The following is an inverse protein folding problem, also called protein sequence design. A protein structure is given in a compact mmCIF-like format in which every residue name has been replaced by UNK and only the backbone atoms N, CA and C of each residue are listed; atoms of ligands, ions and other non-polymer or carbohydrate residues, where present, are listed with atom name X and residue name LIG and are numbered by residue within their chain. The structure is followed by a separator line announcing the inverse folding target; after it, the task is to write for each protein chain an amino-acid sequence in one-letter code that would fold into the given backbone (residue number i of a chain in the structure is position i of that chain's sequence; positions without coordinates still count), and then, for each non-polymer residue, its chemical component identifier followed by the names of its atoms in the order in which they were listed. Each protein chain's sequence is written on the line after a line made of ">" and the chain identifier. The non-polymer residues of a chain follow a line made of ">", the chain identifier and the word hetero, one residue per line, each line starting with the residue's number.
data_IF_920673495353
#
_entry.id   IF_920673495353
#
_cell.length_a   1.000
_cell.length_b   1.000
_cell.length_c   1.000
_cell.angle_alpha   90.00
_cell.angle_beta   90.00
_cell.angle_gamma   90.00
#
_symmetry.space_group_name_H-M   'P 1'
#
loop_
_entity.id
_entity.type
_entity.pdbx_description
1 polymer ?
#
# COMPACT_ATOMS: atom_id res chain seq x y z
N UNK A 1 -16.77 -30.12 -1.51
CA UNK A 1 -16.08 -28.91 -0.40
C UNK A 1 -17.42 -27.25 -0.75
N UNK A 2 -17.28 -26.66 0.22
CA UNK A 2 -17.61 -25.92 0.76
C UNK A 2 -17.07 -24.15 0.99
N UNK A 3 -17.73 -23.44 0.56
CA UNK A 3 -17.08 -22.23 0.33
C UNK A 3 -16.38 -21.81 1.93
N UNK A 4 -17.62 -22.28 2.78
CA UNK A 4 -16.71 -21.92 4.25
C UNK A 4 -15.54 -22.84 4.53
N UNK A 5 -15.33 -23.80 4.10
CA UNK A 5 -14.11 -24.32 4.59
C UNK A 5 -13.01 -23.55 3.86
N UNK A 6 -13.16 -22.90 2.97
CA UNK A 6 -12.22 -22.27 2.03
C UNK A 6 -12.32 -21.02 3.03
N UNK A 7 -13.41 -20.10 3.39
CA UNK A 7 -12.78 -19.65 4.01
C UNK A 7 -12.18 -19.33 5.40
N UNK A 8 -12.46 -20.48 5.96
CA UNK A 8 -11.92 -21.10 7.29
C UNK A 8 -10.13 -21.23 6.92
N UNK A 9 -10.23 -21.91 5.26
CA UNK A 9 -8.45 -22.15 5.72
C UNK A 9 -7.80 -20.09 4.81
N UNK A 10 -8.29 -19.31 4.30
CA UNK A 10 -7.54 -18.23 4.42
C UNK A 10 -7.83 -17.96 5.82
N UNK A 11 -8.85 -17.66 6.68
CA UNK A 11 -8.75 -17.19 7.78
C UNK A 11 -7.47 -17.98 8.49
N UNK A 12 -7.15 -18.97 8.91
CA UNK A 12 -5.84 -19.67 9.24
C UNK A 12 -4.64 -19.65 8.43
N UNK A 13 -4.44 -19.50 7.25
CA UNK A 13 -3.65 -18.80 6.74
C UNK A 13 -2.68 -17.22 7.09
N UNK A 14 -3.89 -16.77 7.26
CA UNK A 14 -4.06 -15.26 8.19
C UNK A 14 -3.47 -15.07 9.02
N UNK A 15 -4.22 -15.29 10.23
CA UNK A 15 -4.07 -15.73 11.97
C UNK A 15 -2.87 -16.37 12.07
N UNK A 16 -2.37 -17.32 11.03
CA UNK A 16 -1.56 -18.53 11.74
C UNK A 16 -1.38 -18.95 12.70
N UNK A 17 -2.82 -19.29 13.78
CA UNK A 17 -3.43 -19.54 14.76
C UNK A 17 -5.04 -20.41 14.77
N UNK A 18 -4.78 -21.96 14.84
CA UNK A 18 -5.96 -21.92 14.87
C UNK A 18 -7.10 -21.11 15.92
N UNK A 19 -7.01 -20.82 16.78
CA UNK A 19 -7.77 -20.43 18.13
C UNK A 19 -8.29 -19.06 17.17
N UNK A 20 -7.46 -18.33 16.77
CA UNK A 20 -7.20 -16.86 16.49
C UNK A 20 -8.50 -16.73 15.02
N UNK A 21 -7.96 -17.57 14.31
CA UNK A 21 -8.99 -17.77 12.82
C UNK A 21 -10.33 -18.58 13.24
N UNK A 22 -10.23 -19.51 14.16
CA UNK A 22 -11.81 -19.51 14.80
C UNK A 22 -12.80 -18.67 15.37
N UNK A 23 -11.77 -17.60 15.76
CA UNK A 23 -12.72 -16.50 16.83
C UNK A 23 -12.75 -15.37 15.23
N UNK A 24 -12.03 -15.19 14.62
CA UNK A 24 -12.32 -14.55 13.45
C UNK A 24 -13.32 -14.81 12.34
N UNK A 25 -13.68 -16.66 12.26
CA UNK A 25 -14.64 -16.98 11.57
C UNK A 25 -16.01 -17.30 12.31
N UNK A 26 -16.00 -16.58 13.56
CA UNK A 26 -17.17 -16.56 14.71
C UNK A 26 -17.68 -18.16 15.08
N UNK A 27 -16.61 -19.18 14.65
CA UNK A 27 -16.50 -20.49 15.48
C UNK A 27 -15.91 -20.86 16.30
N UNK A 28 -16.09 -21.84 17.05
CA UNK A 28 -15.06 -22.92 17.60
C UNK A 28 -13.64 -23.29 17.01
N UNK A 29 -12.80 -23.91 17.61
CA UNK A 29 -11.16 -23.82 16.71
C UNK A 29 -11.73 -25.39 16.46
N UNK A 30 -12.26 -26.59 17.53
CA UNK A 30 -12.61 -28.01 16.57
C UNK A 30 -13.66 -27.82 15.53
N UNK A 31 -14.58 -26.69 15.49
CA UNK A 31 -15.23 -26.72 14.53
C UNK A 31 -14.43 -26.03 12.62
N UNK A 32 -13.96 -25.13 13.25
CA UNK A 32 -12.83 -25.03 12.14
C UNK A 32 -12.12 -26.05 11.50
N UNK A 33 -11.24 -26.79 12.76
CA UNK A 33 -10.26 -27.87 12.62
C UNK A 33 -10.97 -29.31 11.78
N UNK A 34 -12.01 -29.37 12.21
CA UNK A 34 -12.83 -30.28 11.94
C UNK A 34 -12.75 -30.11 10.25
N UNK A 35 -13.49 -28.56 9.96
CA UNK A 35 -13.69 -28.43 8.65
C UNK A 35 -12.44 -28.37 7.79
N UNK A 36 -11.37 -27.84 8.25
CA UNK A 36 -10.06 -28.10 7.24
C UNK A 36 -9.99 -29.30 6.87
N UNK A 37 -9.50 -30.60 8.06
CA UNK A 37 -9.34 -31.99 8.47
C UNK A 37 -10.56 -32.58 6.55
N UNK A 38 -11.95 -32.12 6.98
CA UNK A 38 -12.79 -32.73 5.72
C UNK A 38 -12.61 -31.92 4.39
N UNK A 39 -11.62 -30.74 4.49
CA UNK A 39 -11.44 -30.20 2.89
C UNK A 39 -10.37 -31.26 2.36
N UNK A 40 -9.05 -31.51 3.51
CA UNK A 40 -7.82 -32.19 3.02
C UNK A 40 -8.50 -33.77 2.99
N UNK A 41 -9.92 -34.23 3.43
CA UNK A 41 -10.14 -35.30 2.71
C UNK A 41 -10.77 -35.36 1.55
N UNK A 42 -11.53 -34.63 1.03
CA UNK A 42 -12.01 -34.13 -0.10
C UNK A 42 -11.25 -33.51 -1.10
N UNK A 43 -10.31 -33.24 -0.78
CA UNK A 43 -9.01 -32.98 -1.62
C UNK A 43 -7.91 -34.23 -1.88
N UNK A 44 -8.15 -35.29 -1.02
CA UNK A 44 -7.04 -36.11 -0.79
C UNK A 44 -5.76 -35.35 -1.05
N UNK A 45 -5.49 -34.33 -0.01
CA UNK A 45 -4.23 -33.87 0.11
C UNK A 45 -3.96 -33.03 1.55
N UNK A 46 -3.03 -33.43 1.84
CA UNK A 46 -2.68 -32.36 3.28
C UNK A 46 -2.17 -30.89 3.45
N UNK A 47 -3.08 -30.27 3.87
CA UNK A 47 -3.21 -28.65 3.39
C UNK A 47 -2.15 -27.68 4.63
N UNK A 48 -2.42 -28.91 6.18
CA UNK A 48 -1.60 -28.14 7.04
C UNK A 48 -0.66 -28.87 7.30
N UNK A 49 0.65 -28.48 7.64
CA UNK A 49 1.39 -29.17 7.91
C UNK A 49 1.39 -29.68 9.50
N UNK A 50 1.44 -30.84 10.05
CA UNK A 50 0.74 -31.40 10.94
C UNK A 50 2.11 -31.27 11.99
N UNK A 51 1.36 -30.30 13.46
CA UNK A 51 2.17 -30.04 14.54
C UNK A 51 1.49 -30.08 15.70
N UNK A 52 2.24 -29.46 16.83
CA UNK A 52 1.17 -29.25 17.88
C UNK A 52 0.51 -27.94 17.65
N UNK A 53 1.35 -27.06 17.10
CA UNK A 53 0.61 -25.95 16.73
C UNK A 53 0.76 -25.90 15.35
N UNK A 54 -0.18 -24.44 14.62
CA UNK A 54 0.39 -24.30 13.23
C UNK A 54 1.49 -24.10 12.95
N UNK A 55 1.96 -25.19 11.81
CA UNK A 55 3.56 -25.21 11.38
C UNK A 55 3.52 -24.68 9.76
N UNK A 56 2.20 -23.66 9.77
CA UNK A 56 2.70 -23.40 7.88
C UNK A 56 1.43 -24.30 6.93
N UNK A 57 1.20 -23.97 6.04
CA UNK A 57 0.85 -24.46 4.68
C UNK A 57 1.68 -25.81 4.22
N UNK A 58 1.34 -27.07 3.91
CA UNK A 58 2.11 -27.64 3.03
C UNK A 58 2.06 -26.99 1.29
N UNK A 59 2.93 -27.37 0.61
CA UNK A 59 3.18 -26.97 -0.97
C UNK A 59 1.90 -27.40 -1.45
N UNK A 60 0.85 -28.18 -1.32
CA UNK A 60 -0.57 -28.54 -1.65
C UNK A 60 -1.36 -27.64 -0.88
N UNK A 61 -1.33 -27.08 -0.01
CA UNK A 61 -1.51 -26.53 1.15
C UNK A 61 -1.59 -24.88 0.27
N UNK A 62 -0.44 -24.53 0.19
CA UNK A 62 -0.22 -23.07 -0.63
C UNK A 62 -1.19 -23.11 -2.00
N UNK A 63 -1.22 -24.54 -3.02
CA UNK A 63 -1.90 -24.31 -4.12
C UNK A 63 -3.57 -24.06 -4.00
N UNK A 64 -3.76 -24.81 -2.70
CA UNK A 64 -5.16 -24.90 -2.39
C UNK A 64 -5.85 -23.45 -1.88
N UNK A 65 -5.15 -23.22 -1.15
CA UNK A 65 -5.09 -21.28 -0.40
C UNK A 65 -5.12 -20.31 -1.80
N UNK A 66 -4.34 -20.39 -2.76
CA UNK A 66 -4.68 -19.70 -4.20
C UNK A 66 -5.45 -20.02 -4.83
N UNK A 67 -6.26 -21.19 -4.81
CA UNK A 67 -7.46 -21.15 -5.53
C UNK A 67 -8.44 -21.36 -4.26
N UNK A 68 -8.33 -21.17 -2.95
CA UNK A 68 -9.49 -20.21 -1.83
C UNK A 68 -9.66 -19.00 -2.50
N UNK A 69 -8.73 -17.97 -2.64
CA UNK A 69 -8.64 -16.83 -2.42
C UNK A 69 -9.76 -16.28 -4.11
N UNK A 70 -9.11 -16.98 -5.20
CA UNK A 70 -9.98 -17.02 -6.10
C UNK A 70 -11.54 -17.14 -6.09
N UNK A 71 -12.11 -18.30 -5.61
CA UNK A 71 -13.02 -19.00 -5.53
C UNK A 71 -14.09 -18.06 -4.78
N UNK A 72 -13.36 -17.33 -3.39
CA UNK A 72 -14.29 -16.19 -2.84
C UNK A 72 -14.19 -14.93 -3.43
N UNK A 73 -13.44 -14.11 -3.78
CA UNK A 73 -13.38 -13.60 -5.06
C UNK A 73 -14.26 -13.41 -6.00
N UNK A 74 -14.61 -14.63 -6.65
CA UNK A 74 -15.94 -14.70 -7.64
C UNK A 74 -16.84 -14.91 -6.92
N UNK A 75 -16.92 -15.24 -6.12
CA UNK A 75 -18.29 -15.42 -4.83
C UNK A 75 -18.39 -13.53 -4.87
N UNK A 76 -17.48 -13.02 -4.12
CA UNK A 76 -17.74 -12.04 -3.92
C UNK A 76 -18.18 -10.73 -5.25
N UNK A 77 -17.29 -11.12 -6.16
CA UNK A 77 -18.44 -10.39 -7.48
C UNK A 77 -18.99 -10.65 -7.64
N UNK A 78 -19.68 -11.50 -7.93
CA UNK A 78 -21.55 -11.92 -8.50
C UNK A 78 -22.46 -11.31 -7.01
N UNK A 79 -21.86 -11.16 -6.19
CA UNK A 79 -22.95 -10.76 -5.30
C UNK A 79 -23.26 -9.35 -5.37
N UNK A 80 -21.12 -8.13 -6.13
CA UNK A 80 -21.32 -7.30 -6.06
C UNK A 80 -21.97 -6.92 -7.26
N UNK A 81 -22.11 -7.51 -8.22
CA UNK A 81 -22.95 -7.36 -9.38
C UNK A 81 -24.54 -7.86 -9.56
N UNK A 82 -24.93 -8.86 -8.44
CA UNK A 82 -26.26 -8.82 -8.11
C UNK A 82 -27.01 -7.28 -7.13
N UNK A 83 -25.78 -6.96 -6.76
CA UNK A 83 -26.51 -5.48 -5.87
C UNK A 83 -26.34 -4.91 -6.55
N UNK A 84 -25.24 -4.20 -7.36
CA UNK A 84 -25.02 -2.93 -8.37
C UNK A 84 -26.66 -2.82 -8.91
N UNK A 85 -27.52 -4.41 -9.83
CA UNK A 85 -28.64 -4.33 -10.27
C UNK A 85 -29.64 -3.83 -9.45
N UNK A 86 -29.35 -3.92 -8.37
CA UNK A 86 -30.71 -3.70 -7.18
C UNK A 86 -30.70 -2.33 -6.43
N UNK A 87 -29.46 -1.33 -7.30
CA UNK A 87 -29.53 -0.05 -7.07
C UNK A 87 -28.64 0.71 -6.06
N UNK A 88 -27.11 -0.42 -5.93
CA UNK A 88 -25.97 0.45 -5.34
C UNK A 88 -24.93 -0.63 -5.01
N UNK A 89 -23.79 -0.09 -5.11
CA UNK A 89 -22.91 -1.49 -4.85
C UNK A 89 -22.64 -1.67 -3.28
N UNK A 90 -22.38 -2.65 -3.10
CA UNK A 90 -22.28 -3.19 -1.40
C UNK A 90 -20.89 -4.15 -1.30
N UNK A 91 -20.28 -4.69 -0.79
CA UNK A 91 -19.50 -5.19 0.37
C UNK A 91 -17.86 -4.33 0.46
N UNK A 92 -17.02 -4.70 0.42
CA UNK A 92 -15.90 -4.07 0.67
C UNK A 92 -14.29 -4.26 -0.63
N UNK A 93 -14.09 -3.31 -0.60
CA UNK A 93 -13.17 -2.58 -1.91
C UNK A 93 -11.87 -2.93 -0.68
N UNK A 94 -10.69 -3.78 -0.98
CA UNK A 94 -9.46 -3.90 -0.44
C UNK A 94 -8.65 -3.43 -1.52
N UNK A 95 -8.17 -2.05 -0.34
CA UNK A 95 -6.58 -1.61 -1.24
C UNK A 95 -6.00 -1.45 -0.60
N UNK A 96 -4.69 -1.99 -1.21
CA UNK A 96 -3.31 -2.23 -0.70
C UNK A 96 -2.62 -0.51 -1.24
N UNK A 97 -1.96 0.30 0.06
CA UNK A 97 -1.01 1.15 -0.48
C UNK A 97 0.45 1.08 -0.19
N UNK A 98 0.94 1.64 -0.93
CA UNK A 98 2.43 1.60 -0.71
C UNK A 98 2.93 3.26 0.23
N UNK A 99 3.03 2.70 1.42
CA UNK A 99 3.32 3.73 2.44
C UNK A 99 3.36 5.14 2.02
N UNK A 100 4.07 5.60 0.89
CA UNK A 100 4.79 7.09 0.50
C UNK A 100 3.32 7.11 -0.37
N UNK A 101 2.59 7.07 -0.77
CA UNK A 101 0.64 6.89 -1.56
C UNK A 101 -0.06 6.92 -0.59
N UNK A 102 0.56 6.85 0.43
CA UNK A 102 -0.89 6.63 1.65
C UNK A 102 -1.56 8.36 2.04
N UNK A 103 -0.67 8.66 2.13
CA UNK A 103 -1.52 10.17 2.20
C UNK A 103 -1.84 10.28 0.72
N UNK A 104 -2.29 10.27 -0.32
CA UNK A 104 -2.70 10.42 -1.81
C UNK A 104 -4.46 9.38 -2.11
N UNK A 105 -4.31 8.38 -1.29
CA UNK A 105 -5.23 7.50 -0.49
C UNK A 105 -6.84 7.81 -0.58
N UNK A 106 -6.70 9.53 0.68
CA UNK A 106 -8.07 9.82 0.77
C UNK A 106 -8.30 10.71 -0.74
N UNK A 107 -7.96 11.14 -1.33
CA UNK A 107 -8.30 11.56 -2.62
C UNK A 107 -9.04 10.60 -3.76
N UNK A 108 -8.35 9.15 -3.08
CA UNK A 108 -9.42 9.12 -4.07
C UNK A 108 -10.82 7.72 -3.12
N UNK A 109 -10.48 7.39 -1.77
CA UNK A 109 -11.31 6.63 -0.91
C UNK A 109 -12.37 7.41 -0.58
N UNK A 110 -12.10 9.04 -0.21
CA UNK A 110 -13.24 9.70 0.53
C UNK A 110 -14.42 10.12 -1.27
N UNK A 111 -14.17 10.29 -1.77
CA UNK A 111 -15.19 10.52 -3.15
C UNK A 111 -15.58 9.01 -3.43
N UNK A 112 -15.02 7.94 -3.26
CA UNK A 112 -15.56 6.39 -3.74
C UNK A 112 -16.47 6.64 -2.64
N UNK A 113 -16.60 6.95 -0.98
CA UNK A 113 -17.25 6.17 -0.46
C UNK A 113 -18.65 6.90 -0.47
N UNK A 114 -18.33 8.79 -0.57
CA UNK A 114 -19.35 9.54 -1.10
C UNK A 114 -19.78 8.78 -1.97
N UNK A 115 -19.47 8.57 -3.16
CA UNK A 115 -20.82 7.94 -4.18
C UNK A 115 -21.31 6.69 -3.84
N UNK A 116 -20.49 5.62 -3.49
CA UNK A 116 -20.94 4.59 -3.29
C UNK A 116 -21.15 4.08 -1.67
N UNK A 117 -22.18 4.76 -0.37
CA UNK A 117 -21.81 4.72 1.01
C UNK A 117 -22.74 3.52 1.42
N UNK A 118 -23.35 2.40 1.10
CA UNK A 118 -22.81 0.86 1.22
C UNK A 118 -21.63 0.00 1.28
N UNK A 119 -21.03 0.31 -0.19
CA UNK A 119 -19.57 0.33 -0.17
C UNK A 119 -18.88 -0.11 1.61
N UNK A 120 -17.53 -0.49 1.36
CA UNK A 120 -16.70 0.10 2.29
C UNK A 120 -15.38 -0.20 1.95
N UNK A 121 -14.31 0.27 2.28
CA UNK A 121 -12.70 0.43 2.01
C UNK A 121 -11.71 -0.24 2.79
N UNK A 122 -11.53 -1.40 2.85
CA UNK A 122 -10.16 -2.03 3.50
C UNK A 122 -9.23 -1.08 3.15
N UNK A 123 -8.65 -0.53 3.40
CA UNK A 123 -7.14 0.28 3.38
C UNK A 123 -6.13 -0.42 3.92
N UNK A 124 -5.08 -0.46 3.49
CA UNK A 124 -4.03 -1.59 4.36
C UNK A 124 -2.58 -1.06 3.29
N UNK A 125 -1.79 -0.61 4.21
CA UNK A 125 -0.18 0.13 4.18
C UNK A 125 0.88 -0.97 3.54
N UNK A 126 1.47 -1.75 2.88
CA UNK A 126 1.54 -2.71 1.99
C UNK A 126 3.43 -2.07 1.34
N UNK A 127 4.46 -2.98 1.65
CA UNK A 127 5.23 -2.95 0.72
C UNK A 127 5.38 -3.21 -0.53
N UNK A 128 5.96 -3.01 -1.82
CA UNK A 128 5.29 -2.75 -3.16
C UNK A 128 5.23 -5.28 -3.47
N UNK A 129 6.15 -5.64 -2.85
CA UNK A 129 5.94 -6.65 -3.08
C UNK A 129 5.01 -7.75 -2.52
N UNK A 130 4.73 -7.04 -1.32
CA UNK A 130 3.17 -7.63 -0.68
C UNK A 130 1.71 -7.45 -1.48
N UNK A 131 1.55 -6.15 -2.37
CA UNK A 131 1.13 -5.63 -2.80
C UNK A 131 1.02 -6.37 -4.66
N UNK A 132 1.90 -6.64 -4.68
CA UNK A 132 1.98 -7.36 -6.06
C UNK A 132 1.30 -8.72 -5.58
N UNK A 133 2.05 -9.65 -4.47
CA UNK A 133 1.36 -10.54 -4.04
C UNK A 133 -0.35 -11.02 -4.16
N UNK A 134 -0.53 -9.98 -3.29
CA UNK A 134 -2.03 -9.59 -2.72
C UNK A 134 -2.72 -9.75 -4.11
N UNK A 135 -2.61 -8.75 -5.20
CA UNK A 135 -3.36 -8.80 -6.15
C UNK A 135 -3.46 -9.99 -6.94
N UNK A 136 -1.87 -10.70 -7.46
CA UNK A 136 -2.23 -12.23 -7.97
C UNK A 136 -3.25 -13.11 -7.47
N UNK A 137 -2.70 -13.26 -5.83
CA UNK A 137 -3.67 -14.22 -4.93
C UNK A 137 -4.90 -13.65 -5.02
N UNK A 138 -5.66 -12.47 -5.12
CA UNK A 138 -6.69 -11.88 -5.34
C UNK A 138 -7.54 -11.26 -3.71
N UNK A 139 -6.04 -10.86 -3.18
CA UNK A 139 -6.52 -10.92 -1.40
C UNK A 139 -6.95 -8.74 -1.83
N UNK A 140 -6.36 -8.31 -2.56
CA UNK A 140 -6.37 -7.13 -2.95
C UNK A 140 -7.37 -6.64 -3.93
N UNK A 141 -8.53 -6.02 -4.31
CA UNK A 141 -8.79 -6.19 -5.17
C UNK A 141 -8.22 -4.74 -5.96
N UNK A 142 -7.62 -3.53 -5.36
CA UNK A 142 -7.27 -2.95 -6.11
C UNK A 142 -5.48 -2.43 -5.64
N UNK A 143 -4.96 -1.69 -5.53
CA UNK A 143 -3.91 -1.03 -4.91
C UNK A 143 -3.26 -0.16 -5.45
N UNK A 144 -2.51 1.12 -4.69
CA UNK A 144 -1.73 2.26 -5.18
C UNK A 144 -0.40 1.74 -4.98
N UNK A 145 0.39 1.92 -6.03
CA UNK A 145 1.81 1.54 -6.32
C UNK A 145 2.77 2.08 -7.21
N UNK A 146 4.24 1.63 -7.29
CA UNK A 146 4.80 2.42 -8.27
C UNK A 146 4.49 1.74 -9.49
N UNK A 147 4.05 2.11 -10.51
CA UNK A 147 3.82 1.63 -12.15
C UNK A 147 5.11 0.88 -12.54
N UNK A 148 6.55 1.49 -12.61
CA UNK A 148 7.49 1.02 -12.95
C UNK A 148 8.38 -0.09 -12.56
N UNK A 149 7.38 -0.97 -11.52
CA UNK A 149 7.27 -2.46 -11.10
C UNK A 149 7.22 -3.40 -12.15
N UNK A 150 8.44 -4.14 -12.42
CA UNK A 150 8.28 -5.28 -13.44
C UNK A 150 7.94 -6.73 -12.71
N UNK A 151 7.36 -6.32 -11.52
CA UNK A 151 6.81 -7.56 -10.63
C UNK A 151 5.48 -7.68 -11.13
N UNK A 152 4.83 -6.54 -11.06
CA UNK A 152 3.43 -6.07 -11.68
C UNK A 152 2.83 -7.10 -12.99
N UNK A 153 2.79 -8.22 -12.99
CA UNK A 153 2.09 -8.54 -13.88
C UNK A 153 0.64 -8.29 -13.80
N UNK A 154 0.08 -8.80 -15.51
CA UNK A 154 -1.88 -9.19 -15.26
C UNK A 154 -2.79 -8.28 -14.43
N UNK A 155 -1.77 -6.96 -14.81
CA UNK A 155 -3.04 -5.58 -14.37
C UNK A 155 -3.47 -4.57 -15.33
N UNK A 156 -4.31 -3.53 -14.45
CA UNK A 156 -4.41 -2.83 -15.77
C UNK A 156 -3.69 -1.91 -14.59
N UNK A 157 -3.10 -0.85 -15.49
CA UNK A 157 -2.60 0.31 -14.51
C UNK A 157 -3.14 2.01 -15.20
N UNK A 158 -3.42 2.82 -14.28
CA UNK A 158 -3.89 4.00 -14.17
C UNK A 158 -2.99 4.74 -13.70
N UNK A 159 -2.07 5.67 -14.37
CA UNK A 159 -1.24 6.86 -13.86
C UNK A 159 -1.80 8.08 -13.11
N UNK A 160 -1.87 7.85 -11.49
CA UNK A 160 -1.93 9.09 -10.91
C UNK A 160 -1.00 10.58 -10.86
N UNK A 161 -0.10 10.50 -10.23
CA UNK A 161 1.10 11.36 -10.26
C UNK A 161 2.31 10.90 -10.39
N UNK A 162 3.17 11.83 -10.39
CA UNK A 162 5.07 11.72 -10.26
C UNK A 162 5.02 11.84 -9.04
N UNK A 163 5.96 11.53 -8.62
CA UNK A 163 6.64 11.06 -7.13
C UNK A 163 7.62 12.70 -7.19
N UNK A 164 7.19 13.74 -6.63
CA UNK A 164 8.65 14.34 -6.29
C UNK A 164 9.52 14.75 -5.07
N UNK A 165 10.70 14.71 -4.93
CA UNK A 165 11.05 14.20 -3.40
C UNK A 165 12.08 15.76 -3.16
N UNK A 166 11.25 16.55 -1.90
CA UNK A 166 11.85 17.25 -0.92
C UNK A 166 12.67 16.95 0.07
N UNK A 167 13.02 17.80 0.52
CA UNK A 167 14.17 17.83 1.96
C UNK A 167 13.15 18.19 3.22
N UNK A 168 12.87 18.26 4.00
CA UNK A 168 12.48 18.69 5.21
C UNK A 168 14.20 18.66 6.09
N UNK A 169 14.08 20.12 6.19
CA UNK A 169 15.39 20.16 7.10
C UNK A 169 15.01 21.96 8.53
N UNK A 170 16.04 22.06 9.21
CA UNK A 170 15.49 22.81 10.32
C UNK A 170 15.72 24.05 9.24
N UNK A 171 15.59 24.91 9.58
CA UNK A 171 15.33 26.21 9.50
C UNK A 171 16.54 26.93 9.22
N UNK A 172 17.38 26.64 10.77
CA UNK A 172 18.90 27.48 11.38
C UNK A 172 19.66 26.63 11.23
N UNK A 173 19.61 25.00 10.15
CA UNK A 173 20.49 23.89 9.87
C UNK A 173 21.39 24.69 9.06
N UNK A 174 22.10 23.32 8.47
CA UNK A 174 23.38 23.69 7.51
C UNK A 174 23.34 23.81 6.19
N UNK A 175 21.84 24.04 5.74
CA UNK A 175 21.39 24.33 4.49
C UNK A 175 20.07 25.80 4.70
N UNK A 176 20.28 26.54 5.42
CA UNK A 176 19.98 27.50 5.68
C UNK A 176 20.24 28.86 4.67
N UNK A 177 19.02 29.21 4.30
CA UNK A 177 18.69 30.15 2.95
C UNK A 177 19.18 29.53 1.58
N UNK A 178 19.35 28.13 1.28
CA UNK A 178 19.61 27.53 0.02
C UNK A 178 18.20 27.05 -0.30
N UNK A 179 18.24 27.63 -1.59
CA UNK A 179 16.70 27.99 -2.27
C UNK A 179 16.37 26.28 -2.80
N UNK A 180 17.58 25.68 -3.15
CA UNK A 180 17.41 24.73 -4.08
C UNK A 180 18.76 23.71 -3.41
N UNK A 181 18.66 22.11 -2.92
CA UNK A 181 19.72 21.63 -2.73
C UNK A 181 19.88 19.98 -3.87
N UNK A 182 21.02 20.11 -3.68
CA UNK A 182 21.82 18.75 -3.96
C UNK A 182 21.31 17.74 -3.57
N UNK A 183 21.46 16.83 -4.36
CA UNK A 183 21.26 15.22 -3.35
C UNK A 183 22.79 14.97 -2.65
N UNK A 184 24.00 15.60 -3.36
CA UNK A 184 25.04 15.18 -2.26
C UNK A 184 25.39 16.25 -1.38
N UNK A 185 24.69 17.43 -1.17
CA UNK A 185 24.18 18.62 0.10
C UNK A 185 23.26 17.90 0.96
N UNK A 186 22.28 17.30 0.84
CA UNK A 186 21.57 16.28 1.59
C UNK A 186 22.16 15.18 2.30
N UNK A 187 23.14 14.72 1.38
CA UNK A 187 23.32 13.42 1.77
C UNK A 187 24.91 13.35 3.34
N UNK A 188 24.94 14.89 3.27
CA UNK A 188 26.01 15.50 4.50
C UNK A 188 25.10 16.04 6.01
N UNK A 189 23.69 15.85 5.65
CA UNK A 189 22.85 16.34 6.81
C UNK A 189 22.94 15.14 7.80
N UNK A 190 21.94 15.04 9.16
CA UNK A 190 21.90 13.74 10.13
C UNK A 190 20.50 13.43 9.31
N UNK A 191 20.72 12.28 8.56
CA UNK A 191 19.31 12.23 7.96
C UNK A 191 18.22 10.82 8.85
N UNK A 192 17.05 10.92 8.69
CA UNK A 192 16.43 10.28 9.31
C UNK A 192 15.47 9.29 7.93
N UNK A 193 15.87 8.54 7.39
CA UNK A 193 14.88 8.29 6.34
C UNK A 193 13.93 6.73 6.50
N UNK A 194 13.37 6.22 5.60
CA UNK A 194 12.60 5.01 5.45
C UNK A 194 13.74 3.66 4.75
N UNK A 195 13.60 2.61 5.69
CA UNK A 195 14.71 1.58 5.82
C UNK A 195 14.52 0.54 4.67
N UNK A 196 15.57 -0.04 4.06
CA UNK A 196 16.40 -0.45 2.71
C UNK A 196 15.18 -1.59 2.09
N UNK A 197 14.36 -2.15 3.01
CA UNK A 197 13.55 -2.66 2.72
C UNK A 197 12.56 -2.29 1.65
N UNK A 198 12.13 -0.96 1.89
CA UNK A 198 11.00 0.13 1.13
C UNK A 198 11.26 0.25 -0.17
N UNK A 199 10.49 0.50 -1.34
CA UNK A 199 11.10 0.63 -2.56
C UNK A 199 11.31 2.05 -2.93
N UNK A 200 10.86 3.20 -1.51
CA UNK A 200 10.76 4.37 -1.88
C UNK A 200 12.37 4.96 -1.78
N UNK A 201 13.22 3.92 -0.45
CA UNK A 201 14.48 4.13 0.05
C UNK A 201 15.10 3.90 -0.72
N UNK A 202 15.19 2.61 -2.08
CA UNK A 202 15.85 2.40 -2.93
C UNK A 202 15.20 3.46 -3.79
N UNK A 203 14.86 3.74 -4.31
CA UNK A 203 14.40 4.83 -5.40
C UNK A 203 15.35 6.45 -4.88
N UNK A 204 15.29 6.89 -3.58
CA UNK A 204 16.22 7.45 -3.17
C UNK A 204 17.62 7.35 -3.08
N UNK A 205 18.25 6.06 -2.42
CA UNK A 205 19.38 5.60 -2.52
C UNK A 205 19.99 5.86 -4.33
N UNK A 206 19.07 5.38 -5.09
CA UNK A 206 19.63 5.45 -6.40
C UNK A 206 19.83 7.04 -6.89
N UNK A 207 18.61 7.97 -6.47
CA UNK A 207 19.27 9.38 -6.73
C UNK A 207 20.43 10.18 -5.98
N UNK A 208 20.68 9.29 -4.83
CA UNK A 208 22.05 9.79 -4.04
C UNK A 208 22.96 9.23 -4.79
N UNK A 209 23.30 7.95 -5.55
CA UNK A 209 23.74 7.55 -5.69
C UNK A 209 23.88 8.14 -7.74
N UNK A 210 23.44 8.78 -8.11
CA UNK A 210 23.42 9.41 -9.53
C UNK A 210 24.22 10.52 -9.55
N UNK A 211 24.17 11.11 -8.24
CA UNK A 211 24.85 12.22 -7.93
C UNK A 211 26.47 12.02 -7.30
N UNK A 212 26.62 10.45 -6.70
CA UNK A 212 27.74 10.49 -6.67
C UNK A 212 28.32 10.60 -5.11
N UNK A 213 26.74 10.61 -4.55
CA UNK A 213 26.73 10.43 -2.73
C UNK A 213 26.00 9.27 -2.25
N UNK A 214 26.03 9.37 -0.71
CA UNK A 214 25.46 7.81 -0.50
C UNK A 214 25.02 8.72 0.67
N UNK A 215 23.54 8.18 0.97
CA UNK A 215 22.88 8.41 2.23
C UNK A 215 23.42 7.47 3.30
N UNK A 216 23.64 7.80 4.95
CA UNK A 216 24.29 7.47 5.82
C UNK A 216 23.00 7.63 6.65
N UNK A 217 22.04 7.15 7.12
CA UNK A 217 20.72 7.67 7.66
C UNK A 217 21.39 7.55 9.11
N UNK A 218 21.10 8.17 10.13
CA UNK A 218 21.67 7.87 11.50
C UNK A 218 19.90 7.26 12.17
N UNK A 219 18.77 7.27 11.73
CA UNK A 219 17.41 6.41 11.67
C UNK A 219 16.80 6.08 10.48
N UNK A 220 16.65 4.61 10.73
CA UNK A 220 15.50 4.44 9.71
C UNK A 220 14.35 3.69 10.22
N UNK A 221 13.40 3.95 9.74
CA UNK A 221 11.81 3.45 9.94
C UNK A 221 11.43 2.84 8.99
N UNK A 222 10.46 1.80 9.35
CA UNK A 222 8.94 1.24 8.29
C UNK A 222 8.42 1.91 8.06
N UNK A 223 7.81 3.07 9.19
CA UNK A 223 7.05 4.26 9.11
C UNK A 223 7.24 5.47 8.81
N UNK A 224 6.08 5.91 8.06
CA UNK A 224 6.46 7.49 7.28
C UNK A 224 5.99 8.69 8.69
N UNK A 225 4.71 8.07 9.45
CA UNK A 225 4.30 8.72 10.83
C UNK A 225 5.86 8.87 11.65
N UNK A 226 6.42 7.46 11.67
CA UNK A 226 7.52 7.19 12.43
C UNK A 226 8.66 8.54 12.02
N UNK A 227 8.93 8.49 10.86
CA UNK A 227 10.17 9.48 10.76
C UNK A 227 9.48 11.42 11.11
N UNK A 228 8.23 11.29 10.76
CA UNK A 228 7.60 12.22 11.32
C UNK A 228 7.64 12.96 12.62
N UNK A 229 7.76 12.09 13.09
CA UNK A 229 7.82 12.28 14.50
C UNK A 229 8.85 12.42 15.60
N UNK A 230 10.35 12.50 14.33
CA UNK A 230 11.93 13.14 14.66
C UNK A 230 12.00 14.12 13.89
N UNK A 231 11.21 15.18 13.29
CA UNK A 231 11.55 16.22 12.78
C UNK A 231 11.45 17.34 13.29
N UNK A 232 10.67 17.61 14.59
CA UNK A 232 10.09 18.36 15.30
C UNK A 232 11.14 18.79 16.41
N UNK A 233 12.12 18.21 16.38
CA UNK A 233 13.12 18.19 17.13
C UNK A 233 14.12 19.01 16.73
N UNK A 234 14.68 19.87 15.41
CA UNK A 234 15.65 20.48 14.48
C UNK A 234 16.28 19.70 14.42
N UNK A 235 16.72 18.10 14.67
CA UNK A 235 17.76 17.95 14.92
C UNK A 235 18.35 16.93 13.31
N UNK A 236 17.10 16.22 13.05
CA UNK A 236 17.24 15.56 11.74
C UNK A 236 16.83 16.09 10.41
N UNK A 237 16.98 15.45 9.54
CA UNK A 237 16.65 15.91 7.95
C UNK A 237 15.77 14.77 7.30
N UNK A 238 15.04 15.05 6.50
CA UNK A 238 14.39 13.60 5.58
C UNK A 238 14.27 13.99 4.33
N UNK A 239 14.66 12.77 3.31
CA UNK A 239 13.94 13.36 1.86
C UNK A 239 12.85 12.64 2.35
N UNK A 240 11.60 13.51 1.58
CA UNK A 240 10.40 12.62 1.48
C UNK A 240 9.76 12.95 -0.10
N UNK A 241 8.39 12.38 -0.44
CA UNK A 241 7.77 12.19 -1.62
C UNK A 241 6.93 13.96 -0.82
N UNK A 242 6.53 14.22 -2.20
CA UNK A 242 5.70 15.40 -2.21
C UNK A 242 4.44 15.49 -1.25
N UNK A 243 3.83 13.88 -1.80
CA UNK A 243 2.42 13.42 -1.14
C UNK A 243 1.99 13.70 0.41
N UNK A 244 3.35 13.38 0.87
CA UNK A 244 3.67 13.55 2.06
C UNK A 244 3.10 15.08 2.80
N UNK A 245 3.18 15.74 1.90
CA UNK A 245 2.66 17.41 2.35
C UNK A 245 1.27 17.47 2.44
N UNK A 246 0.55 16.67 1.64
CA UNK A 246 -0.72 16.35 2.15
C UNK A 246 -1.55 16.12 3.16
N UNK A 247 -0.90 15.31 4.12
CA UNK A 247 -1.00 14.59 5.12
C UNK A 247 -0.23 15.64 6.31
N UNK A 248 0.31 15.68 6.20
CA UNK A 248 1.12 16.35 7.16
C UNK A 248 1.77 17.84 7.20
N UNK A 249 1.47 18.98 7.80
CA UNK A 249 2.23 20.37 7.90
C UNK A 249 3.42 19.98 8.14
N UNK A 250 4.28 21.15 7.78
CA UNK A 250 5.76 21.11 7.74
C UNK A 250 6.00 21.52 9.30
N UNK A 251 7.12 20.74 10.22
CA UNK A 251 6.65 20.81 11.30
C UNK A 251 7.52 22.09 12.05
N UNK A 252 7.01 22.92 12.96
CA UNK A 252 7.88 24.04 13.52
C UNK A 252 8.94 23.83 13.57
N UNK A 253 9.75 25.01 13.41
CA UNK A 253 11.31 25.17 12.89
C UNK A 253 12.29 24.56 11.77
N UNK A 254 11.06 23.55 10.44
CA UNK A 254 11.30 23.28 10.06
C UNK A 254 11.18 23.78 8.44
N UNK A 255 11.66 23.40 7.15
CA UNK A 255 11.62 24.23 5.95
C UNK A 255 11.33 22.74 5.05
N UNK A 256 10.40 22.81 4.50
CA UNK A 256 10.67 22.32 2.51
C UNK A 256 11.82 22.78 1.73
N UNK A 257 12.76 22.19 1.30
CA UNK A 257 13.87 22.36 0.38
C UNK A 257 13.77 21.68 -1.25
N UNK A 258 13.48 22.09 -1.94
CA UNK A 258 13.44 21.53 -3.44
C UNK A 258 15.05 20.63 -3.72
N UNK A 259 14.73 19.27 -4.20
CA UNK A 259 15.92 18.43 -4.41
C UNK A 259 16.27 18.73 -6.12
N UNK A 260 17.36 18.55 -6.42
CA UNK A 260 17.68 18.68 -7.57
C UNK A 260 17.61 17.30 -8.31
N UNK A 261 16.16 16.91 -9.08
CA UNK A 261 15.91 15.74 -9.40
C UNK A 261 15.81 14.97 -10.94
N UNK A 262 15.63 13.98 -10.49
CA UNK A 262 15.61 13.44 -12.20
C UNK A 262 14.45 14.28 -13.39
N UNK A 263 14.74 14.67 -13.97
CA UNK A 263 13.45 15.46 -14.80
C UNK A 263 11.79 14.81 -15.03
N UNK A 264 11.61 13.43 -14.18
CA UNK A 264 10.57 12.25 -14.27
C UNK A 264 10.73 11.65 -13.30
N UNK A 265 10.67 11.56 -12.27
CA UNK A 265 9.90 10.73 -11.23
C UNK A 265 9.41 9.60 -10.70
N UNK A 266 9.38 8.74 -10.41
CA UNK A 266 8.73 7.18 -9.70
C UNK A 266 7.53 7.85 -10.47
N UNK A 267 6.60 7.27 -11.30
CA UNK A 267 4.99 6.84 -11.69
C UNK A 267 4.36 6.15 -10.58
N UNK A 268 3.47 6.75 -9.74
CA UNK A 268 2.39 6.08 -8.50
C UNK A 268 1.31 6.12 -9.42
N UNK A 269 0.30 4.91 -9.32
CA UNK A 269 -1.07 4.81 -9.81
C UNK A 269 -1.28 3.80 -9.54
N UNK A 270 -2.83 3.57 -9.73
CA UNK A 270 -4.21 2.81 -9.19
C UNK A 270 -3.62 1.55 -10.28
N UNK A 271 -3.05 0.46 -9.97
CA UNK A 271 -3.72 -0.68 -10.48
C UNK A 271 -4.73 -1.44 -9.56
N UNK A 272 -5.58 -2.69 -10.72
CA UNK A 272 -6.29 -3.34 -10.33
C UNK A 272 -6.03 -4.94 -10.60
N UNK A 273 -6.31 -5.91 -10.33
CA UNK A 273 -5.91 -7.54 -11.06
C UNK A 273 -6.67 -7.17 -12.02
N UNK A 274 -6.35 -8.15 -13.32
CA UNK A 274 -7.48 -8.63 -14.56
C UNK A 274 -8.16 -9.58 -14.08
N UNK A 275 -9.17 -9.83 -14.12
CA UNK A 275 -9.84 -11.11 -13.59
C UNK A 275 -11.38 -10.91 -14.45
N UNK A 276 -11.47 -12.11 -14.95
CA UNK A 276 -13.19 -11.87 -15.73
C UNK A 276 -13.85 -12.57 -14.92
N UNK A 277 -15.43 -12.43 -14.57
CA UNK A 277 -15.92 -10.76 -14.48
C UNK A 277 -14.80 -9.85 -13.66
N UNK A 278 -14.49 -8.35 -13.68
CA UNK A 278 -14.02 -7.59 -13.11
C UNK A 278 -14.51 -7.28 -11.89
N UNK A 279 -14.08 -7.23 -11.10
CA UNK A 279 -14.43 -6.67 -9.43
C UNK A 279 -15.09 -5.28 -9.67
N UNK A 280 -16.30 -5.23 -9.64
CA UNK A 280 -17.47 -3.68 -9.58
C UNK A 280 -16.76 -3.23 -9.10
N UNK A 281 -16.32 -3.34 -7.74
CA UNK A 281 -15.72 -2.06 -6.92
C UNK A 281 -14.56 -1.70 -7.60
N UNK A 282 -14.13 -2.48 -7.98
CA UNK A 282 -12.38 -1.73 -8.45
C UNK A 282 -12.76 -1.34 -9.92
N UNK A 283 -13.98 -1.48 -10.78
CA UNK A 283 -14.10 -0.30 -11.48
C UNK A 283 -14.46 1.14 -11.04
N UNK A 284 -15.61 0.96 -10.20
CA UNK A 284 -15.79 1.65 -9.38
C UNK A 284 -14.81 2.84 -9.30
N UNK A 285 -13.94 2.37 -8.70
CA UNK A 285 -12.62 2.35 -8.05
C UNK A 285 -11.98 3.53 -9.16
N UNK A 286 -11.78 2.86 -10.15
CA UNK A 286 -10.58 3.20 -11.25
C UNK A 286 -12.05 4.07 -12.14
N UNK A 287 -12.99 4.40 -11.57
CA UNK A 287 -14.17 5.44 -12.63
C UNK A 287 -13.49 6.86 -11.75
N UNK A 288 -13.75 6.71 -10.05
CA UNK A 288 -12.85 7.71 -9.65
C UNK A 288 -12.12 8.32 -9.46
N UNK A 289 -11.00 7.26 -9.72
CA UNK A 289 -9.51 7.95 -9.95
C UNK A 289 -9.14 8.93 -11.27
N UNK A 290 -9.89 8.46 -12.29
CA UNK A 290 -9.92 9.19 -13.60
C UNK A 290 -10.18 10.82 -13.27
N UNK A 291 -11.43 10.66 -12.52
CA UNK A 291 -11.72 12.18 -11.92
C UNK A 291 -11.00 12.81 -10.82
N UNK A 292 -10.40 12.11 -9.72
CA UNK A 292 -10.05 12.50 -8.88
C UNK A 292 -9.13 13.97 -9.02
N UNK A 293 -8.22 13.87 -10.32
CA UNK A 293 -7.27 15.11 -10.24
C UNK A 293 -6.19 15.04 -9.16
N UNK A 294 -5.98 14.07 -8.76
CA UNK A 294 -4.75 13.72 -8.06
C UNK A 294 -3.54 14.17 -8.35
N UNK A 295 -3.11 14.64 -9.32
CA UNK A 295 -1.69 15.05 -9.62
C UNK A 295 -1.97 16.00 -9.56
N UNK A 296 -2.76 17.39 -9.66
CA UNK A 296 -3.02 18.42 -9.90
C UNK A 296 -2.89 19.02 -8.24
N UNK A 297 -3.49 18.08 -7.55
CA UNK A 297 -4.08 18.32 -5.93
C UNK A 297 -3.08 18.66 -5.00
N UNK A 298 -1.91 17.59 -5.83
CA UNK A 298 -0.63 17.50 -5.27
C UNK A 298 0.18 18.50 -5.39
N UNK A 299 0.25 18.63 -6.54
CA UNK A 299 1.19 19.73 -7.62
C UNK A 299 0.80 21.02 -6.79
N UNK A 300 -0.37 21.61 -6.77
CA UNK A 300 -1.17 22.50 -6.03
C UNK A 300 -0.47 23.21 -4.54
N UNK A 301 -0.42 21.53 -3.80
CA UNK A 301 0.12 21.59 -2.32
C UNK A 301 2.09 22.23 -2.28
N UNK A 302 2.51 21.39 -3.11
CA UNK A 302 3.98 21.36 -2.99
C UNK A 302 4.43 23.24 -3.66
N UNK A 303 3.33 23.90 -4.52
CA UNK A 303 3.92 24.72 -5.10
C UNK A 303 3.14 25.90 -3.39
N UNK A 304 2.14 25.57 -2.95
CA UNK A 304 2.06 26.54 -1.74
C UNK A 304 3.42 26.68 -0.77
N UNK A 305 3.53 24.83 -0.55
CA UNK A 305 4.85 25.03 0.53
C UNK A 305 5.88 25.36 0.11
N UNK A 306 6.16 25.73 -1.19
CA UNK A 306 7.39 26.19 -2.00
C UNK A 306 7.51 27.40 -2.01
N UNK A 307 6.37 28.72 -2.18
CA UNK A 307 5.62 29.77 -1.85
C UNK A 307 5.88 30.53 -0.49
N UNK A 308 5.39 29.73 0.45
CA UNK A 308 5.51 30.53 1.25
C UNK A 308 6.97 30.52 2.34
N UNK A 309 7.48 29.67 1.31
CA UNK A 309 9.37 30.10 2.03
C UNK A 309 10.30 30.86 1.58
N UNK A 310 10.31 31.63 0.73
CA UNK A 310 10.79 32.95 0.02
C UNK A 310 10.81 34.16 0.35
#
# INVERSE_FOLDING_TARGET
>A
MLLRQLEYLVALARERHFARAAAACYVSQPSLSAAIRRLEHELDVPIVRRGRRYEGLTPEGEVVLAWAHRILAERDALHQELSALRGGLTGTLRLGVVPTALPAASLLTTPFCLRHPRARVALESLASVDITHGLAEFELDAAMTYLDDDTLRNVRRLPLYEERYVLLTPVDGPLAGVSKASWAQAATLPLCLLNSRMRNRRIIDECFAAEGATASPAIESDSVAGLYTLLPGGRWSSVISHAWLHMFDVPEGMRVVPLNGPAHGPRVGLVVARSEPQSVLAEALLKVAREAGVRDALDELLTAHLGEGS
#
